data_IF_219347695834
#
_entry.id   IF_219347695834
#
_cell.length_a   1.000
_cell.length_b   1.000
_cell.length_c   1.000
_cell.angle_alpha   90.00
_cell.angle_beta   90.00
_cell.angle_gamma   90.00
#
_symmetry.space_group_name_H-M   'P 1'
#
loop_
_entity.id
_entity.type
_entity.pdbx_description
1 polymer ?
#
# COMPACT_ATOMS: atom_id res chain seq x y z
N UNK A 1 11.28 14.12 11.94
CA UNK A 1 10.18 13.84 11.38
C UNK A 1 9.51 14.57 12.15
N UNK A 2 8.49 15.03 11.64
CA UNK A 2 7.34 16.21 12.27
C UNK A 2 6.37 15.46 12.69
N UNK A 3 6.02 13.93 12.42
CA UNK A 3 5.09 12.85 13.12
C UNK A 3 5.82 12.87 14.85
N UNK A 4 6.73 12.27 14.91
CA UNK A 4 7.85 12.05 16.33
C UNK A 4 7.41 13.40 17.34
N UNK A 5 7.26 14.49 17.13
CA UNK A 5 7.38 15.36 18.11
C UNK A 5 5.73 15.46 18.35
N UNK A 6 5.22 14.89 17.79
CA UNK A 6 3.12 14.98 17.99
C UNK A 6 2.96 13.76 18.67
N UNK A 7 3.43 12.14 17.86
CA UNK A 7 3.22 11.26 18.51
C UNK A 7 3.96 10.69 19.61
N UNK A 8 5.31 10.81 19.96
CA UNK A 8 6.04 11.06 21.19
C UNK A 8 6.08 11.97 22.08
N UNK A 9 6.05 13.46 21.83
CA UNK A 9 6.42 14.34 22.70
C UNK A 9 5.26 14.87 22.97
N UNK A 10 3.77 15.12 21.95
CA UNK A 10 2.64 15.87 22.46
C UNK A 10 1.65 14.81 22.85
N UNK A 11 1.70 13.30 22.28
CA UNK A 11 0.88 12.03 22.67
C UNK A 11 1.07 11.57 23.85
N UNK A 12 2.42 11.42 24.00
CA UNK A 12 2.96 10.76 24.55
C UNK A 12 3.44 8.77 24.52
N UNK A 13 2.69 8.36 23.25
CA UNK A 13 2.86 7.10 22.32
C UNK A 13 3.89 6.69 21.83
N UNK A 14 3.69 5.70 21.52
CA UNK A 14 4.51 4.96 20.35
C UNK A 14 5.03 5.55 18.35
N UNK A 15 6.20 5.94 18.34
CA UNK A 15 6.51 6.33 17.25
C UNK A 15 5.50 5.50 15.93
N UNK A 16 4.89 6.84 15.00
CA UNK A 16 4.52 6.03 14.18
C UNK A 16 5.49 4.89 13.29
N UNK A 17 3.88 3.78 12.85
CA UNK A 17 4.56 2.64 12.04
C UNK A 17 5.94 3.37 10.49
N UNK A 18 6.98 3.14 10.33
CA UNK A 18 7.91 3.72 9.21
C UNK A 18 6.98 3.68 8.34
N UNK A 19 6.06 2.87 7.43
CA UNK A 19 5.64 2.74 6.38
C UNK A 19 4.70 4.14 5.98
N UNK A 20 3.77 4.26 7.03
CA UNK A 20 2.67 5.65 7.20
C UNK A 20 3.54 6.21 7.46
N UNK A 21 4.67 6.61 7.99
CA UNK A 21 5.63 7.97 8.29
C UNK A 21 6.28 8.50 7.17
N UNK A 22 6.61 7.50 6.54
CA UNK A 22 7.60 7.30 5.24
C UNK A 22 6.07 7.78 3.68
N UNK A 23 5.24 7.23 3.87
CA UNK A 23 4.32 7.33 3.03
C UNK A 23 3.60 8.61 3.21
N UNK A 24 3.55 9.02 4.61
CA UNK A 24 3.28 10.78 4.63
C UNK A 24 3.88 11.66 4.52
N UNK A 25 5.55 11.58 4.42
CA UNK A 25 6.48 12.27 3.56
C UNK A 25 6.55 12.27 2.29
N UNK A 26 6.34 11.19 1.68
CA UNK A 26 6.21 11.61 0.23
C UNK A 26 4.72 11.86 -0.76
N UNK A 27 3.54 11.61 0.34
CA UNK A 27 2.49 12.20 0.29
C UNK A 27 2.78 14.02 -0.10
N UNK A 28 3.05 14.15 1.31
CA UNK A 28 3.69 16.18 1.15
C UNK A 28 4.34 16.13 -0.09
N UNK A 29 5.51 15.23 -0.42
CA UNK A 29 6.06 15.61 -1.22
C UNK A 29 5.30 15.93 -3.11
N UNK A 30 4.41 14.96 -3.06
CA UNK A 30 3.51 14.80 -4.08
C UNK A 30 2.49 16.36 -3.81
N UNK A 31 2.17 16.86 -2.93
CA UNK A 31 1.55 17.70 -2.56
C UNK A 31 2.13 19.04 -3.52
N UNK A 32 4.10 19.10 -3.15
CA UNK A 32 4.76 20.54 -3.61
C UNK A 32 4.48 20.17 -5.24
N UNK A 33 5.06 19.00 -5.62
CA UNK A 33 6.28 18.32 -6.78
C UNK A 33 4.97 17.76 -7.50
N UNK A 34 3.97 17.88 -7.59
CA UNK A 34 2.89 16.10 -8.54
C UNK A 34 3.74 15.07 -8.14
N UNK A 35 3.20 14.59 -9.14
CA UNK A 35 2.94 12.54 -9.28
C UNK A 35 4.82 12.28 -9.69
N UNK A 36 5.37 11.50 -8.43
CA UNK A 36 6.40 11.30 -8.27
C UNK A 36 7.02 9.96 -9.02
N UNK A 37 6.73 10.98 -10.13
CA UNK A 37 7.29 8.90 -11.47
C UNK A 37 8.65 8.29 -10.58
N UNK A 38 9.69 8.63 -9.85
CA UNK A 38 10.80 8.29 -9.54
C UNK A 38 10.15 7.05 -8.73
N UNK A 39 9.22 6.92 -8.16
CA UNK A 39 8.66 6.11 -7.30
C UNK A 39 8.41 4.79 -7.86
N UNK A 40 7.03 5.56 -8.70
CA UNK A 40 6.27 4.37 -9.99
C UNK A 40 7.24 3.82 -10.61
N UNK A 41 8.13 4.52 -11.35
CA UNK A 41 9.40 3.80 -11.95
C UNK A 41 10.03 2.76 -11.47
N UNK A 42 10.51 2.94 -10.01
CA UNK A 42 10.71 2.05 -8.95
C UNK A 42 10.07 0.98 -8.77
N UNK A 43 8.96 0.84 -8.43
CA UNK A 43 7.62 0.49 -8.25
C UNK A 43 7.76 -0.89 -9.44
N UNK A 44 7.67 -0.24 -11.08
CA UNK A 44 7.47 -1.15 -11.48
C UNK A 44 8.46 -1.78 -12.12
N UNK A 45 10.07 -1.60 -11.89
CA UNK A 45 11.11 -2.63 -12.48
C UNK A 45 11.62 -2.74 -11.02
N UNK A 46 11.25 -3.19 -10.18
CA UNK A 46 11.70 -3.82 -8.80
C UNK A 46 11.60 -5.07 -8.58
N UNK A 47 12.71 -6.06 -8.80
CA UNK A 47 13.10 -7.70 -8.54
C UNK A 47 12.60 -7.56 -7.04
N UNK A 48 12.63 -6.56 -6.00
CA UNK A 48 12.22 -7.14 -5.02
C UNK A 48 10.35 -7.09 -4.65
N UNK A 49 10.05 -5.90 -5.12
CA UNK A 49 8.70 -6.18 -5.16
C UNK A 49 8.10 -7.29 -6.03
N UNK A 50 8.84 -7.83 -7.37
CA UNK A 50 8.48 -9.27 -7.95
C UNK A 50 8.58 -9.64 -6.75
N UNK A 51 9.39 -9.91 -6.32
CA UNK A 51 9.48 -11.20 -5.22
C UNK A 51 9.08 -11.03 -3.82
N UNK A 52 7.42 -10.79 -3.48
CA UNK A 52 6.64 -9.72 -2.27
C UNK A 52 7.48 -9.37 -1.49
N UNK A 53 7.93 -7.93 -1.44
CA UNK A 53 8.14 -7.05 -0.79
C UNK A 53 7.35 -6.78 -0.06
N UNK A 54 7.41 -6.79 1.22
CA UNK A 54 6.57 -5.90 2.40
C UNK A 54 6.21 -4.59 1.92
N UNK A 55 4.87 -4.06 2.65
CA UNK A 55 4.66 -2.65 2.73
C UNK A 55 5.11 -2.37 4.12
N UNK A 56 4.94 -3.27 4.99
CA UNK A 56 4.67 -3.42 6.44
C UNK A 56 5.95 -3.57 6.96
N UNK A 57 6.83 -4.07 6.59
CA UNK A 57 8.11 -4.58 6.80
C UNK A 57 9.14 -3.51 6.39
N UNK A 58 10.01 -2.62 7.26
CA UNK A 58 11.31 -1.82 6.72
C UNK A 58 11.97 -2.36 7.39
N UNK A 59 13.36 -2.41 6.75
CA UNK A 59 14.54 -3.50 7.25
C UNK A 59 15.34 -2.09 6.56
N UNK A 60 16.79 -1.45 7.48
CA UNK A 60 17.73 -0.48 6.42
C UNK A 60 18.74 -1.17 5.86
N UNK A 61 18.63 -2.14 5.74
CA UNK A 61 19.53 -3.60 4.93
C UNK A 61 19.18 -4.18 3.72
N UNK A 62 17.46 -3.76 3.33
CA UNK A 62 17.37 -4.45 2.19
C UNK A 62 16.81 -3.18 1.33
N UNK A 63 15.74 -3.75 0.45
CA UNK A 63 15.53 -2.92 -0.52
C UNK A 63 14.74 -1.50 -0.53
N UNK A 64 15.08 -0.40 0.57
CA UNK A 64 14.68 0.44 1.12
C UNK A 64 13.43 1.56 -0.11
N UNK A 65 13.84 1.67 -1.29
CA UNK A 65 13.53 2.05 -2.28
C UNK A 65 11.97 1.42 -2.66
N UNK A 66 12.05 0.12 -2.58
CA UNK A 66 10.95 -0.70 -2.83
C UNK A 66 9.79 -0.47 -1.26
N UNK A 67 10.16 -0.55 -0.48
CA UNK A 67 9.19 0.44 0.97
C UNK A 67 9.05 1.58 0.21
N UNK A 68 9.54 2.99 0.33
CA UNK A 68 9.26 3.83 -0.11
C UNK A 68 7.75 4.22 -1.56
N UNK A 69 8.58 2.98 -2.74
CA UNK A 69 7.93 3.21 -3.83
C UNK A 69 6.31 2.70 -3.21
N UNK A 70 6.07 1.38 -2.55
CA UNK A 70 5.09 0.78 -2.12
C UNK A 70 4.29 2.01 -0.92
N UNK A 71 4.80 2.61 -0.32
CA UNK A 71 4.42 3.66 0.83
C UNK A 71 3.85 4.45 -0.04
N UNK A 72 4.46 4.96 -0.90
CA UNK A 72 3.62 5.91 -1.73
C UNK A 72 2.43 5.55 -2.35
N UNK A 73 2.69 4.64 -3.26
CA UNK A 73 1.47 4.17 -3.93
C UNK A 73 0.38 3.89 -2.76
N UNK A 74 0.45 3.47 -1.98
CA UNK A 74 -0.73 2.93 -0.51
C UNK A 74 -1.08 4.20 -0.24
N UNK A 75 -0.51 5.04 0.25
CA UNK A 75 -1.22 6.41 1.02
C UNK A 75 -1.92 7.00 -0.14
N UNK A 76 -1.51 7.09 -1.60
CA UNK A 76 -2.30 7.58 -2.54
C UNK A 76 -3.06 7.11 -2.77
N UNK A 77 -3.40 5.53 -2.84
CA UNK A 77 -4.72 4.89 -2.84
C UNK A 77 -5.30 5.10 -2.00
N UNK A 78 -5.25 5.44 -0.37
CA UNK A 78 -6.03 5.81 0.44
C UNK A 78 -6.72 7.11 0.26
N UNK A 79 -5.82 7.88 -0.01
CA UNK A 79 -6.30 8.98 -0.59
C UNK A 79 -7.54 9.04 -1.66
N UNK A 80 -7.37 8.48 -2.65
CA UNK A 80 -8.32 8.51 -3.57
C UNK A 80 -9.67 7.50 -3.26
N UNK A 81 -9.70 6.64 -2.12
CA UNK A 81 -10.62 6.09 -2.06
C UNK A 81 -11.45 6.51 -0.82
N UNK A 82 -10.85 7.46 -0.13
CA UNK A 82 -11.33 7.78 1.00
C UNK A 82 -12.02 9.29 0.74
N UNK A 83 -11.49 9.79 -0.42
CA UNK A 83 -12.17 10.36 -1.11
C UNK A 83 -12.20 12.36 -0.48
N UNK A 84 -11.50 12.43 0.23
CA UNK A 84 -11.24 13.37 1.13
C UNK A 84 -10.14 14.35 0.26
N UNK A 85 -9.67 13.79 -0.30
CA UNK A 85 -8.24 14.67 -0.77
C UNK A 85 -7.13 14.90 -0.14
N UNK A 86 -6.38 15.99 0.35
CA UNK A 86 -5.39 15.63 1.09
C UNK A 86 -4.97 16.10 2.53
N UNK A 87 -6.69 16.20 2.80
CA UNK A 87 -7.00 16.05 4.60
C UNK A 87 -6.93 14.94 5.00
N UNK A 88 -7.12 13.83 4.24
CA UNK A 88 -7.00 12.43 4.67
C UNK A 88 -5.39 12.08 5.73
N UNK A 89 -4.75 13.00 4.95
CA UNK A 89 -3.06 12.42 5.40
C UNK A 89 -3.05 13.32 6.64
N UNK A 90 -3.76 14.62 7.01
CA UNK A 90 -3.83 15.32 8.17
C UNK A 90 -4.83 14.45 9.32
N UNK A 91 -5.86 13.83 8.93
CA UNK A 91 -6.58 12.91 9.85
C UNK A 91 -5.62 11.95 10.41
N UNK A 92 -5.23 11.39 9.61
CA UNK A 92 -4.31 10.14 10.09
C UNK A 92 -3.09 10.50 10.61
N UNK A 93 -2.52 11.20 10.62
CA UNK A 93 -1.22 11.90 11.26
C UNK A 93 -1.65 12.22 12.79
N UNK A 94 -2.76 13.15 12.85
CA UNK A 94 -3.52 13.26 14.10
C UNK A 94 -4.43 12.14 14.92
N UNK A 95 -4.67 10.76 14.14
CA UNK A 95 -5.28 9.85 15.10
C UNK A 95 -4.72 9.38 16.27
N UNK A 96 -4.99 8.99 17.11
CA UNK A 96 -4.19 8.43 18.35
C UNK A 96 -3.67 7.08 18.23
N UNK A 97 -3.87 6.22 17.22
CA UNK A 97 -3.71 5.20 16.66
C UNK A 97 -2.16 5.65 16.06
N UNK A 98 -0.76 5.23 16.12
CA UNK A 98 0.20 4.80 15.26
C UNK A 98 0.62 3.74 14.32
N UNK A 99 -0.17 3.20 14.21
CA UNK A 99 0.00 1.82 13.29
C UNK A 99 -1.65 2.38 12.66
N UNK A 100 -1.34 0.83 11.64
CA UNK A 100 -2.33 0.93 10.50
C UNK A 100 -3.57 0.60 10.94
N UNK A 101 -4.09 1.00 12.58
CA UNK A 101 -5.93 1.55 12.44
C UNK A 101 -5.76 2.64 12.47
N UNK A 102 -4.85 3.81 12.48
CA UNK A 102 -5.15 5.10 12.08
C UNK A 102 -5.65 4.95 10.40
N UNK A 103 -5.31 4.11 9.73
CA UNK A 103 -5.78 4.00 8.29
C UNK A 103 -7.17 3.07 8.57
N UNK A 104 -7.22 2.19 9.19
CA UNK A 104 -8.43 1.35 9.67
C UNK A 104 -10.00 2.63 10.18
N UNK A 105 -9.44 3.20 10.67
CA UNK A 105 -10.34 4.48 11.58
C UNK A 105 -10.79 5.04 10.32
N UNK A 106 -9.96 5.58 9.36
CA UNK A 106 -10.15 6.70 8.34
C UNK A 106 -11.29 5.70 7.20
N UNK A 107 -10.67 4.39 7.12
CA UNK A 107 -11.55 3.81 6.17
C UNK A 107 -12.93 3.33 6.78
N UNK A 108 -12.78 3.28 7.71
CA UNK A 108 -14.77 3.55 8.50
C UNK A 108 -15.25 4.45 8.45
N UNK A 109 -14.73 5.45 8.41
CA UNK A 109 -15.46 6.69 8.76
C UNK A 109 -16.21 7.19 6.91
N UNK A 110 -15.03 6.97 6.20
CA UNK A 110 -14.94 7.42 5.05
C UNK A 110 -15.33 6.33 3.65
N UNK A 111 -15.18 5.25 3.55
CA UNK A 111 -15.41 4.01 2.45
C UNK A 111 -16.16 3.02 2.92
N UNK A 112 -16.25 2.32 3.95
CA UNK A 112 -16.67 1.35 4.33
C UNK A 112 -16.58 1.02 6.17
N UNK A 113 -17.51 1.27 6.94
CA UNK A 113 -17.36 0.37 8.28
C UNK A 113 -17.35 -0.82 8.53
N UNK A 114 -17.44 -2.01 8.04
CA UNK A 114 -17.11 -2.93 8.14
C UNK A 114 -15.74 -3.64 7.35
N UNK A 115 -15.29 -2.78 6.73
CA UNK A 115 -14.18 -2.89 5.84
C UNK A 115 -12.81 -3.08 6.83
N UNK A 116 -11.93 -3.93 7.03
CA UNK A 116 -10.97 -3.99 7.69
C UNK A 116 -9.75 -3.98 7.36
N UNK A 117 -8.57 -3.75 7.32
CA UNK A 117 -7.03 -3.30 6.85
C UNK A 117 -6.99 -4.36 5.61
N UNK A 118 -6.82 -5.74 6.34
CA UNK A 118 -6.43 -6.61 5.70
C UNK A 118 -6.76 -6.85 4.39
N UNK A 119 -8.24 -6.60 4.17
CA UNK A 119 -9.26 -6.70 2.77
C UNK A 119 -8.41 -5.63 2.24
N UNK A 120 -8.31 -4.23 3.03
CA UNK A 120 -8.25 -2.87 2.32
C UNK A 120 -7.02 -3.19 1.04
N UNK A 121 -5.52 -3.52 1.84
CA UNK A 121 -4.58 -3.88 1.91
C UNK A 121 -4.52 -5.30 0.47
N UNK A 122 -5.46 -6.02 0.09
CA UNK A 122 -5.86 -7.26 -1.11
C UNK A 122 -6.51 -5.96 -1.50
N UNK A 123 -7.05 -5.62 -1.87
CA UNK A 123 -7.85 -4.33 -2.62
C UNK A 123 -6.86 -3.00 -3.16
N UNK A 124 -5.76 -2.80 -2.23
CA UNK A 124 -4.72 -2.04 -2.79
C UNK A 124 -3.91 -3.06 -3.64
N UNK A 125 -3.58 -3.84 -3.51
CA UNK A 125 -2.64 -5.03 -4.74
C UNK A 125 -3.17 -5.21 -5.68
N UNK A 126 -4.93 -5.54 -5.43
CA UNK A 126 -5.73 -5.39 -7.40
C UNK A 126 -5.81 -4.29 -8.00
N UNK A 127 -5.88 -2.76 -7.12
CA UNK A 127 -6.08 -1.82 -7.36
C UNK A 127 -4.56 -1.50 -8.56
N UNK A 128 -3.79 -1.69 -7.93
CA UNK A 128 -2.15 -1.40 -8.81
C UNK A 128 -2.21 -2.00 -9.93
N UNK A 129 -2.79 -3.05 -10.23
CA UNK A 129 -2.88 -3.79 -11.29
C UNK A 129 -3.94 -3.46 -12.47
N UNK A 130 -5.36 -3.21 -12.09
CA UNK A 130 -6.77 -3.19 -12.70
C UNK A 130 -7.39 -1.61 -13.09
N UNK A 131 -6.37 -1.05 -11.83
CA UNK A 131 -6.54 0.83 -12.44
C UNK A 131 -8.16 1.12 -12.32
N UNK A 132 -8.88 0.54 -12.15
CA UNK A 132 -10.33 0.96 -12.48
C UNK A 132 -11.07 2.43 -12.03
N UNK A 133 -12.16 2.87 -12.48
CA UNK A 133 -12.08 4.64 -12.70
C UNK A 133 -12.81 4.38 -11.22
N UNK A 134 -13.52 3.44 -10.53
CA UNK A 134 -14.64 3.56 -9.61
C UNK A 134 -14.43 2.26 -8.78
N UNK A 135 -14.90 2.35 -7.88
CA UNK A 135 -14.83 1.13 -6.83
C UNK A 135 -13.80 1.12 -6.05
N UNK A 136 -13.18 -0.23 -5.12
CA UNK A 136 -11.94 -0.12 -4.90
C UNK A 136 -10.85 -0.90 -5.57
N UNK A 137 -11.08 -0.92 -7.23
CA UNK A 137 -9.78 -1.94 -7.74
C UNK A 137 -9.26 -0.66 -8.33
N UNK A 138 -9.22 0.63 -7.87
CA UNK A 138 -8.75 1.16 -8.87
C UNK A 138 -7.65 2.56 -8.14
N UNK A 139 -7.31 3.72 -8.57
CA UNK A 139 -6.98 5.23 -7.96
C UNK A 139 -8.41 6.36 -8.47
N UNK A 140 -9.76 5.50 -8.51
CA UNK A 140 -11.16 6.71 -8.94
C UNK A 140 -10.98 7.28 -10.24
N UNK A 141 -9.77 6.96 -11.46
CA UNK A 141 -9.93 7.29 -12.43
C UNK A 141 -8.60 8.50 -12.46
N UNK A 142 -7.25 8.47 -10.97
CA UNK A 142 -6.74 9.46 -11.00
C UNK A 142 -5.65 9.07 -12.14
N UNK A 143 -5.22 9.98 -13.23
CA UNK A 143 -4.54 9.81 -14.12
C UNK A 143 -3.14 9.73 -13.48
N UNK A 144 -2.21 10.31 -12.80
CA UNK A 144 -1.30 9.72 -12.10
C UNK A 144 -1.10 8.39 -12.26
N UNK A 145 -1.65 7.60 -11.78
CA UNK A 145 -1.62 6.07 -11.29
C UNK A 145 -1.93 5.44 -12.78
N UNK A 146 -1.73 5.80 -13.83
CA UNK A 146 -2.11 4.88 -15.04
C UNK A 146 -0.84 4.16 -15.45
N UNK A 147 0.11 4.95 -15.44
CA UNK A 147 1.98 4.75 -15.11
C UNK A 147 2.36 3.55 -14.35
N UNK A 148 1.44 3.11 -13.52
CA UNK A 148 1.76 1.69 -12.43
C UNK A 148 1.61 0.52 -13.04
N UNK A 149 2.57 -0.23 -13.38
CA UNK A 149 2.50 -1.53 -13.52
C UNK A 149 3.28 -2.34 -12.55
N UNK A 150 2.61 -3.25 -12.49
CA UNK A 150 3.31 -4.29 -10.97
C UNK A 150 3.85 -5.09 -11.71
N UNK A 151 5.07 -5.41 -11.36
CA UNK A 151 6.22 -6.69 -11.68
C UNK A 151 5.54 -8.02 -11.73
N UNK A 152 6.01 -8.91 -12.29
CA UNK A 152 5.25 -10.08 -12.34
C UNK A 152 6.10 -11.27 -11.56
N UNK A 153 6.05 -11.85 -10.82
CA UNK A 153 6.75 -12.98 -10.02
C UNK A 153 6.63 -14.53 -11.21
N UNK A 154 7.92 -14.72 -11.57
CA UNK A 154 8.29 -16.16 -12.36
C UNK A 154 8.31 -16.98 -11.49
N UNK A 155 9.16 -17.52 -10.43
CA UNK A 155 9.37 -18.42 -9.24
C UNK A 155 8.18 -18.98 -9.38
N UNK A 156 8.40 -20.36 -8.31
CA UNK A 156 7.72 -21.25 -8.07
C UNK A 156 6.87 -21.32 -6.70
N UNK A 157 7.73 -20.48 -5.28
CA UNK A 157 7.40 -20.41 -4.02
C UNK A 157 8.57 -19.54 -3.36
N UNK A 158 7.78 -19.15 -2.79
CA UNK A 158 8.41 -18.07 -2.20
C UNK A 158 7.59 -17.85 -0.57
N UNK A 159 8.79 -17.12 0.77
CA UNK A 159 8.00 -16.91 1.52
C UNK A 159 7.76 -15.74 1.96
N UNK A 160 6.64 -15.50 2.19
CA UNK A 160 6.11 -13.93 2.25
C UNK A 160 6.20 -13.44 3.84
N UNK A 161 6.39 -12.28 4.52
CA UNK A 161 6.15 -11.33 5.52
C UNK A 161 4.55 -11.00 5.02
N UNK A 162 3.92 -10.50 6.30
CA UNK A 162 2.96 -9.71 6.22
C UNK A 162 2.70 -8.73 5.21
N UNK A 163 1.34 -8.23 4.46
CA UNK A 163 1.67 -7.20 3.51
C UNK A 163 2.43 -7.00 2.32
N UNK A 164 2.85 -8.15 1.95
CA UNK A 164 3.79 -8.71 1.21
C UNK A 164 2.65 -9.37 -0.14
N UNK A 165 2.86 -9.47 -1.14
CA UNK A 165 2.03 -9.96 -2.24
C UNK A 165 3.37 -10.38 -3.34
N UNK A 166 2.24 -11.43 -4.00
CA UNK A 166 2.87 -11.96 -5.71
C UNK A 166 2.17 -11.71 -6.66
N UNK A 167 2.41 -11.43 -7.41
CA UNK A 167 1.71 -11.22 -8.78
C UNK A 167 1.75 -12.18 -9.96
N UNK A 168 1.07 -13.23 -9.95
CA UNK A 168 1.57 -14.20 -11.14
C UNK A 168 0.41 -14.09 -12.13
N UNK A 169 0.72 -14.49 -13.23
CA UNK A 169 0.08 -14.76 -15.04
C UNK A 169 0.27 -16.20 -14.49
N UNK A 170 -0.99 -16.60 -14.84
CA UNK A 170 -1.89 -17.86 -15.23
C UNK A 170 -2.12 -18.45 -16.34
N UNK A 171 -1.81 -19.49 -17.21
CA UNK A 171 -2.50 -20.23 -18.37
C UNK A 171 -3.81 -20.13 -18.64
N UNK A 172 -4.00 -21.42 -17.14
CA UNK A 172 -4.89 -21.56 -17.55
C UNK A 172 -5.93 -21.65 -16.09
N UNK A 173 -7.08 -22.73 -15.48
CA UNK A 173 -7.23 -22.53 -14.13
C UNK A 173 -6.49 -22.73 -13.05
N UNK A 174 -6.56 -21.70 -12.33
CA UNK A 174 -5.86 -21.87 -10.72
C UNK A 174 -6.11 -23.37 -10.21
N UNK A 175 -4.70 -23.88 -9.88
CA UNK A 175 -5.49 -25.33 -8.86
C UNK A 175 -4.52 -24.47 -7.43
N UNK A 176 -4.83 -25.19 -6.29
CA UNK A 176 -4.60 -24.62 -5.54
C UNK A 176 -3.81 -25.43 -5.06
N UNK A 177 -2.19 -25.15 -4.57
CA UNK A 177 -1.12 -26.33 -4.38
C UNK A 177 -1.08 -26.97 -3.19
N UNK A 178 -2.48 -26.44 -2.09
CA UNK A 178 -2.73 -26.98 -0.82
C UNK A 178 -1.03 -27.09 0.06
N UNK A 179 -0.49 -26.15 -0.11
CA UNK A 179 0.81 -26.00 0.69
C UNK A 179 0.81 -24.55 1.20
N UNK A 180 0.28 -23.98 0.89
CA UNK A 180 0.35 -22.25 1.64
C UNK A 180 0.05 -22.35 2.76
N UNK A 181 0.81 -21.19 3.51
CA UNK A 181 1.03 -21.02 4.77
C UNK A 181 -0.40 -20.50 5.43
N UNK A 182 -1.10 -20.31 6.45
CA UNK A 182 -2.14 -20.24 7.37
C UNK A 182 -3.13 -18.81 6.72
N UNK A 183 -1.70 -18.22 6.81
CA UNK A 183 -2.07 -16.96 6.26
C UNK A 183 -1.66 -16.04 5.03
N UNK A 184 -1.81 -16.99 4.44
CA UNK A 184 -1.88 -16.46 2.77
C UNK A 184 -3.35 -16.73 1.84
N UNK A 185 -3.69 -15.75 1.52
CA UNK A 185 -5.03 -15.76 0.66
C UNK A 185 -4.22 -15.82 -0.80
N UNK A 186 -5.43 -16.56 -1.81
CA UNK A 186 -5.44 -16.01 -3.17
C UNK A 186 -6.60 -15.43 -3.61
N UNK A 187 -6.20 -14.53 -4.57
CA UNK A 187 -7.16 -13.72 -5.44
C UNK A 187 -7.09 -13.65 -6.57
N UNK A 188 -8.28 -14.25 -7.73
CA UNK A 188 -8.42 -14.51 -9.37
C UNK A 188 -8.76 -12.88 -9.88
N UNK A 189 -7.73 -12.72 -10.57
CA UNK A 189 -8.41 -11.48 -11.11
C UNK A 189 -8.54 -12.17 -12.75
N UNK A 190 -9.89 -11.59 -13.48
CA UNK A 190 -9.76 -11.31 -14.67
C UNK A 190 -9.57 -9.78 -15.40
N UNK A 191 -8.73 -10.01 -16.43
CA UNK A 191 -8.89 -8.47 -16.83
C UNK A 191 -9.49 -8.18 -18.22
#
# INVERSE_FOLDING_TARGET
>A
MVSYNRNVLVEGNSSMDTWIDEGLSMAAEHMIYGVLNSRIYYFNNSSSIANGHSLLYWDYSGDTLSNYALSYLFLQYVRTQMGQGDSIFREILMDSNNDYKAIEDAIHNYLDSDLNFGRFMTYFRIALLLKENSGYYGFKGDADFDGVDPPLYTGTGENLRGGGALLKAISDSFTDPNDQGPDICYAGITK
#
